data_IF_399904917637
#
_entry.id   IF_399904917637
#
_cell.length_a   1.000
_cell.length_b   1.000
_cell.length_c   1.000
_cell.angle_alpha   90.00
_cell.angle_beta   90.00
_cell.angle_gamma   90.00
#
_symmetry.space_group_name_H-M   'P 1'
#
loop_
_entity.id
_entity.type
_entity.pdbx_description
1 polymer ?
#
# COMPACT_ATOMS: atom_id res chain seq x y z
N UNK A 1 81.20 2.67 -26.00
CA UNK A 1 81.22 1.36 -25.47
C UNK A 1 79.02 1.94 -25.24
N UNK A 2 78.70 0.72 -25.17
CA UNK A 2 77.04 0.29 -25.32
C UNK A 2 76.47 1.22 -25.00
N UNK A 3 75.74 2.22 -25.47
CA UNK A 3 74.19 2.33 -25.57
C UNK A 3 73.42 0.95 -25.24
N UNK A 4 72.56 1.22 -23.95
CA UNK A 4 71.80 -0.09 -23.63
C UNK A 4 70.17 0.12 -24.17
N UNK A 5 69.43 -0.75 -25.18
CA UNK A 5 68.29 -0.18 -25.59
C UNK A 5 67.39 -0.74 -24.64
N UNK A 6 66.46 0.13 -24.49
CA UNK A 6 65.11 -0.46 -23.89
C UNK A 6 64.02 -0.62 -24.38
N UNK A 7 63.22 -1.83 -24.54
CA UNK A 7 62.48 -1.99 -25.42
C UNK A 7 60.71 -1.17 -24.86
N UNK A 8 60.27 -0.59 -25.89
CA UNK A 8 59.18 -0.19 -25.24
C UNK A 8 57.69 -1.51 -25.11
N UNK A 9 57.44 -1.06 -23.65
CA UNK A 9 56.71 -2.11 -23.01
C UNK A 9 54.72 -1.77 -24.00
N UNK A 10 54.66 -3.53 -24.27
CA UNK A 10 53.52 -3.91 -25.37
C UNK A 10 52.05 -3.46 -24.88
N UNK A 11 51.54 -2.33 -25.47
CA UNK A 11 50.37 -2.37 -24.97
C UNK A 11 48.94 -3.40 -25.77
N UNK A 12 49.33 -4.23 -24.48
CA UNK A 12 48.00 -5.08 -24.88
C UNK A 12 46.71 -4.92 -24.26
N UNK A 13 45.64 -4.20 -24.67
CA UNK A 13 44.29 -4.18 -24.19
C UNK A 13 43.51 -5.28 -23.50
N UNK A 14 43.04 -5.57 -22.28
CA UNK A 14 42.23 -6.36 -21.76
C UNK A 14 41.08 -5.51 -21.44
N UNK A 15 40.05 -5.07 -22.26
CA UNK A 15 38.70 -5.43 -22.11
C UNK A 15 38.77 -6.84 -21.83
N UNK A 16 38.41 -7.22 -20.37
CA UNK A 16 37.63 -7.98 -19.78
C UNK A 16 36.10 -7.68 -19.14
N UNK A 17 35.15 -8.19 -19.91
CA UNK A 17 34.00 -7.77 -19.07
C UNK A 17 33.73 -8.98 -18.21
N UNK A 18 33.50 -8.49 -16.73
CA UNK A 18 33.84 -9.01 -15.64
C UNK A 18 31.94 -9.98 -15.89
N UNK A 19 32.56 -11.47 -15.80
CA UNK A 19 31.30 -12.51 -16.10
C UNK A 19 30.48 -12.09 -14.46
N UNK A 20 29.07 -11.53 -14.80
CA UNK A 20 27.93 -11.74 -14.13
C UNK A 20 27.47 -12.66 -14.15
N UNK A 21 28.10 -13.89 -14.20
CA UNK A 21 27.23 -15.21 -14.83
C UNK A 21 26.63 -16.04 -13.62
N UNK A 22 27.53 -15.55 -12.50
CA UNK A 22 27.26 -16.37 -10.87
C UNK A 22 26.36 -15.59 -10.15
N UNK A 23 25.88 -14.31 -10.24
CA UNK A 23 24.46 -13.48 -9.36
C UNK A 23 23.56 -14.30 -9.55
N UNK A 24 22.69 -14.89 -8.85
CA UNK A 24 21.68 -15.70 -8.18
C UNK A 24 20.87 -14.72 -7.90
N UNK A 25 19.72 -14.57 -8.90
CA UNK A 25 18.81 -13.65 -8.28
C UNK A 25 17.84 -14.11 -7.26
N UNK A 26 17.02 -13.67 -6.50
CA UNK A 26 16.13 -14.26 -5.45
C UNK A 26 14.61 -14.54 -6.67
N UNK A 27 13.95 -15.39 -6.35
CA UNK A 27 12.85 -15.55 -7.05
C UNK A 27 12.05 -14.52 -7.00
N UNK A 28 11.17 -13.91 -8.25
CA UNK A 28 10.41 -13.12 -8.42
C UNK A 28 8.93 -13.47 -8.64
N UNK A 29 8.57 -14.59 -9.31
CA UNK A 29 7.18 -15.07 -9.61
C UNK A 29 6.89 -15.80 -8.18
N UNK A 30 6.76 -15.11 -7.32
CA UNK A 30 6.34 -15.72 -5.54
C UNK A 30 4.30 -15.77 -5.86
N UNK A 31 3.61 -16.95 -5.23
CA UNK A 31 2.35 -16.48 -4.61
C UNK A 31 2.28 -16.32 -3.68
N UNK A 32 1.02 -15.54 -3.35
CA UNK A 32 0.94 -15.38 -2.18
C UNK A 32 0.73 -16.04 -0.97
N UNK A 33 1.21 -15.76 0.51
CA UNK A 33 1.16 -16.89 1.14
C UNK A 33 0.39 -16.32 3.09
N UNK A 34 -0.59 -15.54 2.40
CA UNK A 34 -1.44 -15.44 3.38
C UNK A 34 -2.71 -16.39 3.71
N UNK A 35 -3.14 -16.18 4.98
CA UNK A 35 -4.16 -16.67 5.43
C UNK A 35 -5.29 -16.52 4.87
N UNK A 36 -6.85 -17.25 5.27
CA UNK A 36 -7.93 -16.49 4.70
C UNK A 36 -8.05 -15.70 6.32
N UNK A 37 -9.21 -14.63 5.47
CA UNK A 37 -9.66 -13.27 6.09
C UNK A 37 -9.98 -13.63 7.53
N UNK A 38 -9.86 -12.96 8.42
CA UNK A 38 -10.28 -13.55 10.22
C UNK A 38 -12.12 -13.55 10.16
N UNK A 39 -12.94 -12.54 9.77
CA UNK A 39 -14.24 -12.68 9.73
C UNK A 39 -14.90 -12.07 8.12
N UNK A 40 -15.83 -12.06 8.38
CA UNK A 40 -17.12 -11.53 7.50
C UNK A 40 -17.00 -9.76 7.58
N UNK A 41 -16.94 -9.15 8.92
CA UNK A 41 -16.87 -7.69 9.02
C UNK A 41 -15.20 -7.24 8.67
N UNK A 42 -14.60 -7.98 8.77
CA UNK A 42 -13.09 -8.02 8.26
C UNK A 42 -13.05 -7.74 6.48
N UNK A 43 -13.39 -8.84 6.04
CA UNK A 43 -13.63 -9.20 4.31
C UNK A 43 -14.85 -7.96 3.88
N UNK A 44 -15.70 -7.47 4.86
CA UNK A 44 -16.66 -6.28 4.40
C UNK A 44 -16.04 -4.83 4.13
N UNK A 45 -15.49 -4.33 5.27
CA UNK A 45 -14.60 -3.68 5.47
C UNK A 45 -13.17 -3.18 4.87
N UNK A 46 -12.42 -4.64 4.01
CA UNK A 46 -11.70 -4.26 3.13
C UNK A 46 -12.35 -3.48 1.75
N UNK A 47 -13.14 -4.65 1.56
CA UNK A 47 -14.05 -4.31 0.39
C UNK A 47 -14.34 -3.37 -0.05
N UNK A 48 -14.68 -2.12 1.33
CA UNK A 48 -15.25 -1.29 1.52
C UNK A 48 -14.01 -0.49 1.33
N UNK A 49 -12.83 -0.46 1.31
CA UNK A 49 -11.83 0.33 1.49
C UNK A 49 -11.18 0.59 -0.36
N UNK A 50 -11.08 -0.51 -0.33
CA UNK A 50 -10.46 -1.04 -1.97
C UNK A 50 -12.20 -0.39 -3.35
N UNK A 51 -13.29 -0.58 -3.08
CA UNK A 51 -13.71 0.17 -3.49
C UNK A 51 -14.25 1.41 -3.88
N UNK A 52 -14.30 2.07 -2.46
CA UNK A 52 -14.06 3.65 -2.38
C UNK A 52 -12.45 4.23 -3.14
N UNK A 53 -11.84 3.35 -2.80
CA UNK A 53 -10.26 3.92 -3.37
C UNK A 53 -10.49 3.93 -5.11
N UNK A 54 -10.57 2.70 -5.49
CA UNK A 54 -10.80 2.23 -7.15
C UNK A 54 -11.66 2.88 -7.74
N UNK A 55 -12.90 3.16 -7.00
CA UNK A 55 -13.71 4.65 -7.65
C UNK A 55 -13.78 5.60 -7.64
N UNK A 56 -12.73 6.28 -6.98
CA UNK A 56 -12.20 7.59 -6.57
C UNK A 56 -10.88 7.91 -7.81
N UNK A 57 -10.59 6.84 -7.70
CA UNK A 57 -9.30 6.89 -8.38
C UNK A 57 -8.77 6.24 -9.89
N UNK A 58 -10.49 5.74 -10.34
CA UNK A 58 -10.97 5.41 -11.60
C UNK A 58 -10.23 5.73 -12.93
N UNK A 59 -9.93 7.03 -12.95
CA UNK A 59 -9.21 7.58 -14.18
C UNK A 59 -7.45 7.41 -13.87
N UNK A 60 -7.51 7.21 -12.79
CA UNK A 60 -5.77 6.86 -12.51
C UNK A 60 -5.08 5.16 -12.94
N UNK A 61 -3.55 5.47 -13.34
CA UNK A 61 -3.62 4.15 -13.42
C UNK A 61 -1.49 4.05 -12.87
N UNK A 62 -1.35 4.92 -12.07
CA UNK A 62 -0.07 4.88 -11.41
C UNK A 62 0.20 4.98 -10.08
N UNK A 63 -1.05 3.56 -9.96
CA UNK A 63 -0.76 3.07 -8.57
C UNK A 63 -1.62 1.48 -8.49
N UNK A 64 -1.16 1.16 -7.21
CA UNK A 64 -1.80 -0.26 -6.81
C UNK A 64 -1.99 -0.85 -5.69
N UNK A 65 -3.54 -0.86 -5.57
CA UNK A 65 -3.89 -0.88 -3.91
C UNK A 65 -4.69 -2.52 -4.10
N UNK A 66 -4.58 -3.00 -2.79
CA UNK A 66 -4.80 -4.62 -2.55
C UNK A 66 -5.09 -4.67 -0.94
N UNK A 67 -6.09 -6.18 -1.04
CA UNK A 67 -6.05 -6.82 0.29
C UNK A 67 -5.30 -8.03 0.35
N UNK A 68 -5.07 -8.26 1.47
CA UNK A 68 -4.46 -10.11 2.15
C UNK A 68 -3.89 -10.36 0.98
N UNK A 69 -2.94 -9.29 1.07
CA UNK A 69 -1.61 -9.92 -0.39
C UNK A 69 -0.29 -10.14 0.43
N UNK A 70 0.70 -11.05 0.18
CA UNK A 70 1.57 -10.87 0.72
C UNK A 70 2.98 -9.92 0.18
N UNK A 71 3.39 -9.36 1.23
CA UNK A 71 4.77 -8.60 0.91
C UNK A 71 6.27 -9.29 1.04
N UNK A 72 7.01 -9.56 0.04
CA UNK A 72 7.98 -10.17 0.19
C UNK A 72 9.42 -9.10 0.04
N UNK A 73 10.01 -9.22 1.51
CA UNK A 73 10.59 -8.06 1.22
C UNK A 73 12.36 -7.93 2.13
N UNK A 74 12.73 -9.42 1.64
CA UNK A 74 13.92 -10.11 2.26
C UNK A 74 14.32 -11.26 1.20
N UNK A 75 14.89 -11.97 0.69
CA UNK A 75 15.76 -12.27 -0.84
C UNK A 75 15.97 -13.52 0.23
N UNK A 76 16.56 -13.34 1.62
CA UNK A 76 17.17 -14.83 2.21
C UNK A 76 15.67 -15.68 3.13
N UNK A 77 14.65 -15.23 2.86
CA UNK A 77 13.50 -16.20 3.91
C UNK A 77 14.03 -16.62 4.82
N UNK A 78 14.82 -16.07 6.05
CA UNK A 78 15.08 -16.75 7.28
C UNK A 78 13.75 -16.97 8.02
N UNK A 79 13.82 -18.29 9.13
CA UNK A 79 12.40 -18.16 9.81
C UNK A 79 11.28 -16.65 10.97
N UNK A 80 12.16 -16.16 10.88
CA UNK A 80 11.76 -15.07 11.27
C UNK A 80 10.90 -13.89 10.50
N UNK A 81 11.11 -14.48 8.99
CA UNK A 81 10.34 -13.41 7.89
C UNK A 81 8.91 -14.35 7.51
N UNK A 82 8.55 -15.08 8.26
CA UNK A 82 6.94 -15.80 8.17
C UNK A 82 6.03 -14.65 8.41
N UNK A 83 6.21 -13.30 7.89
CA UNK A 83 5.54 -12.35 7.83
C UNK A 83 4.18 -12.45 7.28
N UNK A 84 3.05 -12.35 8.25
CA UNK A 84 2.00 -11.98 7.17
C UNK A 84 1.89 -10.55 6.74
N UNK A 85 1.14 -10.59 5.58
CA UNK A 85 1.19 -8.75 4.97
C UNK A 85 0.44 -8.70 5.09
N UNK A 86 0.84 -6.82 5.22
CA UNK A 86 -0.72 -6.15 6.04
C UNK A 86 -2.02 -6.66 5.34
N UNK A 87 -3.47 -6.47 5.39
CA UNK A 87 -4.74 -6.58 5.34
C UNK A 87 -4.85 -5.62 3.97
N UNK A 88 -5.15 -4.39 4.33
CA UNK A 88 -4.94 -3.61 3.02
C UNK A 88 -3.80 -2.80 2.82
N UNK A 89 -2.91 -2.33 1.48
CA UNK A 89 -2.03 -1.26 0.84
C UNK A 89 -2.09 -0.57 -0.03
N UNK A 90 -1.36 -0.07 -0.28
CA UNK A 90 -1.14 0.88 -1.43
C UNK A 90 0.28 1.24 -1.76
N UNK A 91 0.45 0.68 -3.19
CA UNK A 91 2.04 1.56 -3.74
C UNK A 91 1.65 2.65 -4.47
N UNK A 92 2.56 4.01 -4.40
CA UNK A 92 2.41 5.41 -5.56
C UNK A 92 3.14 4.70 -6.27
N UNK A 93 3.10 5.29 -7.67
CA UNK A 93 3.65 5.63 -9.02
C UNK A 93 4.57 4.40 -9.71
N UNK A 94 3.57 2.54 -9.43
CA UNK A 94 3.65 1.89 -9.85
C UNK A 94 2.17 1.99 -11.15
N UNK A 95 2.39 0.56 -11.76
CA UNK A 95 1.04 0.39 -12.75
C UNK A 95 0.43 -0.56 -11.98
N UNK A 96 -1.41 0.02 -12.69
CA UNK A 96 -2.64 -0.79 -12.34
C UNK A 96 -2.41 -2.10 -12.45
N UNK A 97 -1.98 -2.81 -12.21
CA UNK A 97 -1.85 -4.35 -12.64
C UNK A 97 -2.22 -5.27 -11.61
N UNK A 98 -3.02 -6.50 -11.98
CA UNK A 98 -2.63 -7.68 -11.20
C UNK A 98 -1.61 -8.12 -10.63
N UNK A 99 -1.54 -8.42 -9.58
CA UNK A 99 -0.28 -8.87 -8.95
C UNK A 99 -0.86 -10.15 -8.31
N UNK A 100 0.59 -11.77 -8.01
CA UNK A 100 0.12 -13.19 -7.02
C UNK A 100 0.76 -12.26 -5.73
N UNK A 101 1.73 -11.39 -5.81
CA UNK A 101 2.49 -11.37 -4.81
C UNK A 101 2.83 -9.71 -4.68
N UNK A 102 3.58 -9.04 -3.60
CA UNK A 102 4.53 -7.74 -3.64
C UNK A 102 5.99 -8.19 -3.72
N UNK A 103 6.59 -7.99 -4.14
CA UNK A 103 8.09 -8.54 -4.10
C UNK A 103 9.14 -7.37 -4.72
N UNK A 104 9.10 -7.17 -3.22
CA UNK A 104 9.99 -5.90 -3.25
C UNK A 104 11.33 -5.76 -3.85
N UNK A 105 11.96 -7.11 -3.98
CA UNK A 105 13.38 -7.15 -4.99
C UNK A 105 12.99 -6.63 -6.57
N UNK A 106 11.42 -7.35 -7.16
CA UNK A 106 11.26 -7.50 -8.34
C UNK A 106 10.28 -5.60 -8.43
N UNK A 107 9.84 -4.93 -7.63
CA UNK A 107 9.09 -4.12 -7.46
C UNK A 107 9.99 -2.87 -7.62
N UNK A 108 10.69 -2.88 -6.85
CA UNK A 108 12.12 -2.07 -6.32
C UNK A 108 11.58 -1.06 -5.45
N UNK A 109 10.25 -0.91 -5.02
CA UNK A 109 8.94 -0.38 -4.13
C UNK A 109 8.88 -1.09 -2.67
N UNK A 110 8.29 -0.45 -1.64
CA UNK A 110 7.48 -0.70 -0.57
C UNK A 110 6.13 0.04 -0.61
N UNK A 111 5.32 -0.59 0.15
CA UNK A 111 3.80 0.05 0.13
C UNK A 111 4.07 1.28 0.86
N UNK A 112 2.96 1.96 0.06
CA UNK A 112 2.91 4.25 0.69
C UNK A 112 2.57 4.52 1.80
N UNK A 113 1.26 3.08 1.83
CA UNK A 113 0.12 3.28 3.02
C UNK A 113 -0.34 2.03 3.47
N UNK A 114 0.08 1.42 4.64
CA UNK A 114 -0.84 0.43 5.01
C UNK A 114 -1.63 0.45 6.09
N UNK A 115 -2.61 -0.23 6.04
CA UNK A 115 -3.51 -0.27 6.92
C UNK A 115 -4.02 -1.71 7.43
N UNK A 116 -4.33 -1.75 8.54
CA UNK A 116 -4.26 -2.84 9.22
C UNK A 116 -5.90 -3.18 10.23
N UNK A 117 -6.53 -4.35 9.70
CA UNK A 117 -7.91 -4.25 10.19
C UNK A 117 -7.90 -5.35 11.36
N UNK A 118 -7.88 -4.60 12.50
CA UNK A 118 -7.82 -5.45 13.89
C UNK A 118 -8.04 -6.84 14.23
N UNK A 119 -8.20 -7.67 14.52
CA UNK A 119 -9.12 -8.31 15.21
C UNK A 119 -8.69 -8.72 16.73
N UNK A 120 -9.37 -9.63 17.72
CA UNK A 120 -8.60 -10.21 18.79
C UNK A 120 -7.53 -11.05 18.92
N UNK A 121 -6.91 -11.45 17.81
CA UNK A 121 -5.86 -12.53 17.45
C UNK A 121 -5.27 -11.80 16.93
N UNK A 122 -4.96 -10.45 16.29
CA UNK A 122 -3.75 -9.91 15.76
C UNK A 122 -3.17 -8.70 16.23
N UNK A 123 -4.11 -8.04 17.16
CA UNK A 123 -3.96 -6.30 17.76
C UNK A 123 -2.67 -6.22 18.48
N UNK A 124 -2.42 -7.21 18.84
CA UNK A 124 -1.09 -7.22 19.84
C UNK A 124 -0.06 -6.93 18.81
N UNK A 125 0.17 -7.74 17.78
CA UNK A 125 1.38 -7.84 17.14
C UNK A 125 0.87 -6.90 15.94
N UNK A 126 -0.35 -6.38 15.25
CA UNK A 126 -0.40 -5.11 14.61
C UNK A 126 0.09 -4.19 15.21
N UNK A 127 0.02 -3.93 16.29
CA UNK A 127 0.19 -2.62 17.38
C UNK A 127 1.61 -2.56 17.52
N UNK A 128 2.27 -3.33 17.83
CA UNK A 128 3.90 -3.77 18.05
C UNK A 128 4.53 -4.33 17.17
N UNK A 129 5.41 -5.65 16.91
CA UNK A 129 5.90 -5.91 15.51
C UNK A 129 5.69 -5.31 14.32
N UNK A 130 4.52 -5.74 14.00
CA UNK A 130 4.28 -5.18 12.66
C UNK A 130 4.51 -3.72 12.17
N UNK A 131 4.08 -3.30 13.19
CA UNK A 131 4.39 -1.59 13.61
C UNK A 131 6.09 -1.47 13.50
N UNK A 132 6.87 -1.80 14.17
CA UNK A 132 7.81 -1.75 13.93
C UNK A 132 8.81 -2.26 12.53
N UNK A 133 8.08 -3.31 12.48
CA UNK A 133 8.70 -3.64 10.67
C UNK A 133 8.24 -2.65 9.92
N UNK A 134 7.01 -2.04 9.59
CA UNK A 134 6.35 -0.94 8.85
C UNK A 134 7.60 0.01 8.66
N UNK A 135 7.87 0.84 10.20
CA UNK A 135 8.87 1.75 10.23
C UNK A 135 10.43 1.34 9.97
N UNK A 136 10.77 0.33 10.44
CA UNK A 136 12.44 0.47 10.42
C UNK A 136 13.15 -0.25 9.25
N UNK A 137 11.91 -1.06 8.88
CA UNK A 137 12.12 -2.03 7.23
C UNK A 137 11.43 -1.54 6.16
N UNK A 138 10.14 -1.05 6.25
CA UNK A 138 9.72 -1.19 4.76
C UNK A 138 9.75 0.63 4.78
N UNK A 139 9.89 1.51 5.78
CA UNK A 139 10.00 2.77 5.68
C UNK A 139 8.48 3.48 5.32
N UNK A 140 7.34 2.90 5.29
CA UNK A 140 6.26 2.73 4.83
C UNK A 140 5.79 4.14 5.35
N UNK A 141 5.11 5.23 4.82
CA UNK A 141 4.91 6.55 4.70
C UNK A 141 3.65 6.81 5.84
N UNK A 142 2.85 6.41 5.64
CA UNK A 142 1.56 6.44 6.41
C UNK A 142 1.30 4.69 6.57
N UNK A 143 1.17 4.65 8.02
CA UNK A 143 0.24 3.62 8.43
C UNK A 143 -0.69 3.47 9.16
N UNK A 144 -1.79 2.63 9.74
CA UNK A 144 -2.80 2.91 10.10
C UNK A 144 -3.59 1.45 10.67
N UNK A 145 -4.31 1.40 11.60
CA UNK A 145 -4.99 0.97 12.09
C UNK A 145 -6.45 1.22 12.61
N UNK A 146 -7.29 -0.06 12.27
CA UNK A 146 -8.76 0.12 12.53
C UNK A 146 -9.45 -1.35 13.34
N UNK A 147 -9.79 -1.07 14.20
CA UNK A 147 -10.67 -2.03 15.18
C UNK A 147 -11.82 -2.00 14.72
N UNK A 148 -12.89 -2.88 14.06
CA UNK A 148 -14.53 -3.12 13.98
C UNK A 148 -15.30 -2.99 14.91
N UNK A 149 -14.65 -3.85 16.33
CA UNK A 149 -15.56 -4.20 17.24
C UNK A 149 -15.77 -3.02 17.97
N UNK A 150 -14.09 -2.33 18.64
CA UNK A 150 -14.10 -1.15 19.39
C UNK A 150 -14.53 0.52 18.26
N UNK A 151 -14.05 0.12 17.22
CA UNK A 151 -14.23 1.37 16.52
C UNK A 151 -12.63 2.34 16.98
N UNK A 152 -11.75 2.02 17.45
CA UNK A 152 -10.35 2.27 17.28
C UNK A 152 -9.76 2.52 16.13
N UNK A 153 -9.69 3.75 15.35
CA UNK A 153 -8.68 4.12 14.79
C UNK A 153 -7.62 4.96 15.06
N UNK A 154 -6.04 4.55 14.65
CA UNK A 154 -5.17 5.22 15.27
C UNK A 154 -4.16 5.04 13.34
N UNK A 155 -3.68 6.50 13.66
CA UNK A 155 -2.92 6.56 12.18
C UNK A 155 -1.15 7.09 12.84
N UNK A 156 -0.61 6.63 12.11
CA UNK A 156 0.86 7.07 12.15
C UNK A 156 1.47 7.64 10.99
N UNK A 157 2.45 8.64 10.86
CA UNK A 157 3.08 9.25 9.97
C UNK A 157 4.70 9.35 10.06
N UNK A 158 5.34 8.68 8.99
CA UNK A 158 6.98 8.41 9.32
C UNK A 158 7.76 10.00 9.45
N UNK A 159 8.59 10.13 9.94
CA UNK A 159 9.36 11.32 10.09
C UNK A 159 10.34 10.81 11.00
N UNK A 160 11.61 11.08 10.20
CA UNK A 160 12.83 11.10 10.54
C UNK A 160 12.79 9.44 10.84
N UNK A 161 12.61 8.45 9.94
CA UNK A 161 12.26 7.14 10.38
C UNK A 161 11.92 6.28 11.26
N UNK A 162 10.89 7.67 12.30
CA UNK A 162 9.77 6.85 13.37
C UNK A 162 8.62 7.46 13.24
N UNK A 163 7.99 6.51 13.63
CA UNK A 163 6.20 6.99 13.35
C UNK A 163 6.04 7.60 14.84
N UNK A 164 5.25 9.18 14.03
CA UNK A 164 4.76 9.90 14.95
C UNK A 164 2.97 9.53 14.87
N UNK A 165 2.44 10.00 15.76
CA UNK A 165 1.11 9.44 15.63
C UNK A 165 0.44 11.27 14.58
N UNK A 166 -0.60 10.43 13.93
CA UNK A 166 -1.43 11.58 13.22
C UNK A 166 -2.52 12.13 14.56
N UNK A 167 -2.67 13.39 14.64
CA UNK A 167 -3.21 14.29 15.46
C UNK A 167 -4.75 14.39 14.31
N UNK A 168 -6.27 14.01 15.38
CA UNK A 168 -7.21 14.01 13.96
C UNK A 168 -7.90 15.56 14.09
N UNK A 169 -8.35 15.12 12.98
CA UNK A 169 -9.34 17.14 12.75
C UNK A 169 -10.61 16.76 14.03
N UNK A 170 -11.59 18.02 13.92
CA UNK A 170 -12.50 18.40 14.73
C UNK A 170 -13.41 17.43 14.60
N UNK A 171 -13.46 16.73 13.55
CA UNK A 171 -14.07 15.41 13.26
C UNK A 171 -13.90 14.08 13.79
N UNK A 172 -12.74 14.03 13.95
CA UNK A 172 -11.81 12.74 14.68
C UNK A 172 -11.24 12.55 13.45
N UNK A 173 -11.38 12.59 12.10
CA UNK A 173 -10.49 12.27 11.12
C UNK A 173 -8.77 12.70 10.99
N UNK A 174 -8.10 11.24 10.53
CA UNK A 174 -6.62 11.59 10.44
C UNK A 174 -6.39 11.67 9.02
N UNK A 175 -5.48 12.81 8.64
CA UNK A 175 -4.85 12.52 7.58
C UNK A 175 -3.83 11.68 7.17
N UNK A 176 -4.05 11.53 5.84
CA UNK A 176 -2.90 10.63 5.10
C UNK A 176 -2.49 11.54 4.14
N UNK A 177 -1.03 11.90 3.94
CA UNK A 177 -0.53 12.92 3.10
C UNK A 177 -0.09 11.72 1.68
N UNK A 178 -0.16 10.66 1.47
CA UNK A 178 0.01 10.10 0.60
C UNK A 178 -1.46 9.94 -0.02
N UNK A 179 -2.01 9.35 0.69
CA UNK A 179 -3.46 9.25 -0.14
C UNK A 179 -4.03 10.38 -0.65
N UNK A 180 -3.85 11.74 -0.35
CA UNK A 180 -4.50 12.88 0.43
C UNK A 180 -6.23 13.03 0.53
N UNK A 181 -6.23 12.16 1.14
CA UNK A 181 -7.12 12.29 1.78
C UNK A 181 -7.29 11.79 3.20
N UNK A 182 -8.37 11.92 3.80
CA UNK A 182 -8.73 11.69 5.35
C UNK A 182 -9.42 10.23 5.74
N UNK A 183 -8.72 9.38 6.91
CA UNK A 183 -9.15 8.46 7.03
C UNK A 183 -10.30 8.64 8.19
N UNK A 184 -11.35 8.31 8.64
CA UNK A 184 -12.56 8.46 9.79
C UNK A 184 -13.33 7.45 9.78
N UNK A 185 -14.42 7.79 10.58
CA UNK A 185 -15.41 6.84 11.31
C UNK A 185 -16.47 7.51 10.49
N UNK A 186 -17.97 6.46 9.47
CA UNK A 186 -18.88 7.11 9.38
C UNK A 186 -19.79 5.54 9.29
N UNK A 187 -20.43 5.94 9.93
CA UNK A 187 -21.31 4.68 10.12
C UNK A 187 -20.79 3.48 10.55
N UNK A 188 -20.36 3.80 11.85
CA UNK A 188 -19.22 2.39 12.35
C UNK A 188 -18.11 1.78 11.43
N UNK A 189 -17.97 2.10 10.02
CA UNK A 189 -17.17 1.78 9.11
C UNK A 189 -15.76 2.85 9.34
N UNK A 190 -14.61 1.95 8.73
CA UNK A 190 -13.75 3.15 8.14
C UNK A 190 -14.03 3.75 6.49
N UNK A 191 -13.36 5.06 6.38
CA UNK A 191 -13.88 5.59 5.41
C UNK A 191 -13.04 6.42 5.06
N UNK A 192 -12.79 7.10 3.08
CA UNK A 192 -11.81 8.12 3.38
C UNK A 192 -13.13 9.40 2.83
N UNK A 193 -12.20 10.47 3.00
CA UNK A 193 -13.08 11.77 3.08
C UNK A 193 -11.87 12.78 2.43
N UNK A 194 -12.51 13.48 1.57
CA UNK A 194 -11.85 14.66 0.67
C UNK A 194 -11.07 15.43 1.87
N UNK A 195 -10.41 16.41 1.02
CA UNK A 195 -9.88 17.88 1.82
C UNK A 195 -10.63 18.49 2.40
N UNK A 196 -11.40 18.80 1.21
CA UNK A 196 -12.98 19.56 2.23
C UNK A 196 -14.11 19.12 2.53
N UNK A 197 -13.43 17.37 3.22
CA UNK A 197 -14.69 16.51 3.74
C UNK A 197 -15.98 15.98 3.53
N UNK A 198 -15.59 15.76 1.98
CA UNK A 198 -16.72 14.90 1.51
C UNK A 198 -16.61 13.62 1.51
N UNK A 199 -17.45 12.56 1.91
CA UNK A 199 -17.25 11.43 2.22
C UNK A 199 -17.08 10.64 0.44
N UNK A 200 -15.94 9.46 0.25
CA UNK A 200 -16.08 9.47 -1.13
C UNK A 200 -16.83 7.80 -1.12
N UNK A 201 -17.35 7.77 -1.96
CA UNK A 201 -19.04 6.86 -2.17
C UNK A 201 -17.83 5.38 -2.55
N UNK A 202 -19.24 4.68 -2.42
CA UNK A 202 -18.80 3.39 -2.88
C UNK A 202 -19.54 4.01 -4.62
N UNK A 203 -19.01 2.46 -5.42
CA UNK A 203 -20.08 2.37 -6.92
C UNK A 203 -20.97 2.81 -6.72
N UNK A 204 -22.03 2.07 -5.69
CA UNK A 204 -23.14 1.65 -5.76
C UNK A 204 -23.56 2.85 -5.10
N UNK A 205 -23.15 3.69 -3.91
CA UNK A 205 -23.75 4.98 -3.36
C UNK A 205 -23.43 6.11 -4.59
N UNK A 206 -22.49 6.22 -4.89
CA UNK A 206 -22.58 6.80 -6.64
C UNK A 206 -23.87 6.42 -7.48
N UNK A 207 -23.79 5.35 -8.07
CA UNK A 207 -25.00 4.75 -8.62
C UNK A 207 -26.26 5.41 -7.76
N UNK A 208 -26.83 5.00 -6.81
CA UNK A 208 -28.13 5.54 -6.06
C UNK A 208 -27.95 6.92 -5.87
N UNK A 209 -27.26 7.47 -5.51
CA UNK A 209 -27.22 9.49 -5.74
C UNK A 209 -27.12 10.03 -7.34
N UNK A 210 -26.72 9.15 -8.39
CA UNK A 210 -27.02 9.34 -9.42
C UNK A 210 -28.30 9.21 -10.27
N UNK A 211 -28.94 7.83 -9.62
CA UNK A 211 -30.33 7.78 -9.99
C UNK A 211 -31.62 8.71 -8.91
N UNK A 212 -30.90 8.99 -8.03
CA UNK A 212 -32.03 9.72 -7.52
C UNK A 212 -31.83 11.25 -7.65
N UNK A 213 -30.64 11.92 -8.69
CA UNK A 213 -30.71 13.21 -8.75
C UNK A 213 -31.20 13.08 -10.27
N UNK A 214 -31.30 12.14 -10.73
CA UNK A 214 -32.23 12.04 -11.98
C UNK A 214 -33.82 11.69 -12.25
N UNK A 215 -34.35 11.11 -11.31
CA UNK A 215 -35.73 11.45 -10.65
C UNK A 215 -36.00 12.55 -10.38
N UNK A 216 -35.60 13.27 -9.27
CA UNK A 216 -35.33 14.57 -9.17
C UNK A 216 -35.71 15.73 -10.29
N UNK A 217 -34.17 15.45 -11.20
CA UNK A 217 -34.78 16.05 -12.47
C UNK A 217 -35.87 15.70 -13.54
N UNK A 218 -36.44 14.30 -13.51
CA UNK A 218 -37.70 14.00 -14.28
C UNK A 218 -38.77 14.78 -13.76
N UNK A 219 -38.66 14.36 -12.28
CA UNK A 219 -40.20 15.74 -11.12
C UNK A 219 -39.72 17.30 -11.96
N UNK A 220 -38.95 17.63 -11.95
CA UNK A 220 -39.09 19.03 -12.35
C UNK A 220 -38.80 19.53 -13.57
N UNK A 221 -38.30 18.70 -14.44
CA UNK A 221 -37.81 19.54 -16.07
C UNK A 221 -38.97 18.23 -16.72
N UNK A 222 -38.93 16.97 -16.70
CA UNK A 222 -39.65 15.87 -17.28
C UNK A 222 -38.70 15.40 -18.04
N UNK A 223 -38.84 14.21 -18.69
CA UNK A 223 -37.79 13.28 -19.36
C UNK A 223 -36.81 14.11 -19.98
N UNK A 224 -35.37 13.26 -20.33
CA UNK A 224 -34.27 13.91 -20.29
C UNK A 224 -34.32 14.35 -22.05
N UNK A 225 -33.70 15.13 -22.83
CA UNK A 225 -34.05 15.51 -24.11
C UNK A 225 -33.57 14.33 -25.05
#
# INVERSE_FOLDING_TARGET
MSIVDHEPANLHRLEQPEEFDNIIFPPSNLWSDEPTLESYLHLQQLLLLLKCLDWYWRDRNDYFATGNLTVYFSPNQKKSEHFRGPDFFVVLDTEKKPRRSWVVWEEGKYPNIIIELLSPSTAEIDKGLKKQLYQDNFRTFDYFWFDPDTLELAGFHLVEGKYQPLEPNSQGWLWSQQLELFLGLYNSQLRFFTSDGQLLPTPEEAAIAAETLLAKYREQFGELP
#
